data_IF_554253272414
#
_entry.id   IF_554253272414
#
_cell.length_a   1.000
_cell.length_b   1.000
_cell.length_c   1.000
_cell.angle_alpha   90.00
_cell.angle_beta   90.00
_cell.angle_gamma   90.00
#
_symmetry.space_group_name_H-M   'P 1'
#
loop_
_entity.id
_entity.type
_entity.pdbx_description
1 polymer ?
#
# COMPACT_ATOMS: atom_id res chain seq x y z
N UNK A 1 -34.11 7.77 -86.14
CA UNK A 1 -34.22 6.27 -86.34
C UNK A 1 -34.13 5.90 -85.03
N UNK A 2 -34.67 6.07 -83.80
CA UNK A 2 -36.19 5.28 -83.02
C UNK A 2 -35.08 4.41 -82.24
N UNK A 3 -35.26 3.94 -80.89
CA UNK A 3 -36.43 4.02 -80.06
C UNK A 3 -36.24 4.12 -78.73
N UNK A 4 -37.44 4.57 -78.22
CA UNK A 4 -38.01 4.59 -76.81
C UNK A 4 -37.78 3.04 -76.20
N UNK A 5 -37.49 3.05 -74.82
CA UNK A 5 -37.76 2.28 -73.85
C UNK A 5 -37.60 2.71 -72.62
N UNK A 6 -39.26 2.78 -71.94
CA UNK A 6 -39.77 3.15 -71.04
C UNK A 6 -39.12 2.37 -69.59
N UNK A 7 -38.91 3.47 -68.15
CA UNK A 7 -39.07 3.48 -67.52
C UNK A 7 -39.65 2.45 -66.39
N UNK A 8 -39.11 1.34 -65.28
CA UNK A 8 -39.98 0.82 -64.64
C UNK A 8 -39.05 1.33 -63.32
N UNK A 9 -40.01 1.63 -62.44
CA UNK A 9 -39.64 2.07 -60.84
C UNK A 9 -40.04 1.05 -60.34
N UNK A 10 -39.30 0.46 -59.63
CA UNK A 10 -39.32 -0.80 -58.28
C UNK A 10 -38.85 0.51 -57.24
N UNK A 11 -39.90 0.62 -56.61
CA UNK A 11 -39.53 0.69 -55.05
C UNK A 11 -39.48 -0.42 -54.17
N UNK A 12 -38.15 -0.25 -53.63
CA UNK A 12 -38.01 -0.96 -52.70
C UNK A 12 -37.67 -0.13 -51.56
N UNK A 13 -38.83 -0.71 -50.53
CA UNK A 13 -38.69 -0.51 -49.06
C UNK A 13 -36.99 -0.46 -48.19
N UNK A 14 -36.89 0.23 -47.95
CA UNK A 14 -35.67 0.67 -47.12
C UNK A 14 -36.32 0.03 -45.72
N UNK A 15 -35.77 -0.69 -45.14
CA UNK A 15 -35.93 -1.24 -43.95
C UNK A 15 -35.00 -0.48 -42.75
N UNK A 16 -34.46 0.16 -41.81
CA UNK A 16 -33.86 0.24 -41.22
C UNK A 16 -33.10 -1.07 -40.11
N UNK A 17 -32.21 -1.56 -40.61
CA UNK A 17 -31.19 -2.57 -39.56
C UNK A 17 -30.09 -1.79 -39.18
N UNK A 18 -30.28 -0.59 -38.38
CA UNK A 18 -29.27 -0.26 -37.61
C UNK A 18 -28.88 -1.29 -36.66
N UNK A 19 -27.79 -1.77 -36.62
CA UNK A 19 -27.09 -3.10 -35.59
C UNK A 19 -26.15 -1.91 -35.46
N UNK A 20 -25.66 -1.16 -34.53
CA UNK A 20 -24.29 -0.87 -34.04
C UNK A 20 -23.99 -1.40 -33.25
N UNK A 21 -23.40 -2.49 -33.24
CA UNK A 21 -22.49 -3.28 -32.23
C UNK A 21 -21.39 -2.61 -31.94
N UNK A 22 -21.76 -1.66 -30.46
CA UNK A 22 -21.41 -0.83 -29.72
C UNK A 22 -19.94 -2.00 -29.50
N UNK A 23 -18.45 -2.39 -29.85
CA UNK A 23 -17.43 -3.38 -29.34
C UNK A 23 -17.25 -2.49 -27.98
N UNK A 24 -17.61 -2.96 -26.62
CA UNK A 24 -17.25 -2.03 -25.85
C UNK A 24 -15.83 -2.15 -25.65
N UNK A 25 -14.63 -1.55 -25.59
CA UNK A 25 -14.01 -1.48 -25.19
C UNK A 25 -13.40 -2.32 -23.79
N UNK A 26 -13.09 -3.05 -23.40
CA UNK A 26 -13.04 -3.09 -21.94
C UNK A 26 -12.00 -2.20 -21.23
N UNK A 27 -12.64 -1.39 -20.60
CA UNK A 27 -11.76 -0.09 -19.99
C UNK A 27 -11.35 -1.09 -18.60
N UNK A 28 -10.40 -1.06 -18.92
CA UNK A 28 -9.22 -1.26 -17.32
C UNK A 28 -9.19 -0.71 -16.86
N UNK A 29 -10.09 -0.61 -16.08
CA UNK A 29 -10.09 0.71 -14.54
C UNK A 29 -9.13 -0.10 -14.16
N UNK A 30 -8.18 1.51 -14.27
CA UNK A 30 -6.99 1.05 -13.22
C UNK A 30 -7.02 0.37 -11.91
N UNK A 31 -6.69 -0.47 -11.78
CA UNK A 31 -6.75 -1.09 -10.53
C UNK A 31 -6.33 -0.23 -9.50
N UNK A 32 -6.71 1.02 -9.02
CA UNK A 32 -6.59 1.81 -7.67
C UNK A 32 -6.31 0.64 -6.91
N UNK A 33 -5.11 0.21 -6.58
CA UNK A 33 -5.28 -0.94 -5.58
C UNK A 33 -6.23 -0.72 -3.95
N UNK A 34 -7.64 -1.08 -4.14
CA UNK A 34 -8.87 -0.82 -3.30
C UNK A 34 -7.86 -1.82 -2.44
N UNK A 35 -7.48 -0.73 -1.25
CA UNK A 35 -7.24 -0.95 0.38
C UNK A 35 -8.25 -1.69 0.50
N UNK A 36 -8.66 -3.36 0.70
CA UNK A 36 -9.64 -3.68 1.59
C UNK A 36 -9.55 -3.36 3.03
N UNK A 37 -8.98 -2.78 3.62
CA UNK A 37 -9.03 -2.27 4.72
C UNK A 37 -10.16 -1.61 4.56
N UNK A 38 -10.75 -1.27 6.01
CA UNK A 38 -12.21 -0.40 5.99
C UNK A 38 -11.09 1.24 6.84
N UNK A 39 -12.22 2.28 6.32
CA UNK A 39 -11.71 3.12 6.32
C UNK A 39 -10.77 3.85 7.84
N UNK A 40 -11.81 3.02 9.18
CA UNK A 40 -11.55 2.96 9.90
C UNK A 40 -10.04 2.68 10.21
N UNK A 41 -9.66 1.61 9.82
CA UNK A 41 -8.45 1.13 10.07
C UNK A 41 -7.49 1.43 8.86
N UNK A 42 -8.01 2.08 7.79
CA UNK A 42 -6.59 2.87 6.80
C UNK A 42 -5.85 4.54 7.60
N UNK A 43 -6.83 4.86 8.26
CA UNK A 43 -7.09 5.86 9.43
C UNK A 43 -6.06 5.69 10.44
N UNK A 44 -6.43 4.21 10.80
CA UNK A 44 -5.31 4.15 12.37
C UNK A 44 -4.08 3.51 11.41
N UNK A 45 -3.53 3.30 10.60
CA UNK A 45 -2.71 2.80 10.20
C UNK A 45 -1.66 4.21 9.51
N UNK A 46 -2.39 5.07 8.90
CA UNK A 46 -1.77 6.43 8.40
C UNK A 46 -1.47 7.19 10.05
N UNK A 47 -2.36 7.15 11.19
CA UNK A 47 -2.25 7.96 12.22
C UNK A 47 -0.82 7.10 12.67
N UNK A 48 -0.64 5.82 13.30
CA UNK A 48 0.30 5.28 13.49
C UNK A 48 1.94 6.14 12.91
N UNK A 49 2.18 5.94 11.52
CA UNK A 49 3.40 6.30 11.02
C UNK A 49 3.26 8.16 11.43
N UNK A 50 2.39 8.79 11.42
CA UNK A 50 2.11 10.35 11.83
C UNK A 50 2.50 10.31 13.27
N UNK A 51 2.01 9.55 14.43
CA UNK A 51 2.53 9.67 15.40
C UNK A 51 4.22 9.93 15.79
N UNK A 52 5.14 8.73 15.01
CA UNK A 52 6.11 8.84 15.02
C UNK A 52 6.96 10.31 14.92
N UNK A 53 6.43 11.09 13.70
CA UNK A 53 6.76 12.28 13.58
C UNK A 53 6.75 13.16 14.55
N UNK A 54 5.71 13.31 15.56
CA UNK A 54 5.17 13.96 16.72
C UNK A 54 6.14 13.83 17.59
N UNK A 55 6.46 12.60 17.66
CA UNK A 55 7.39 12.25 19.22
C UNK A 55 6.53 11.83 20.10
N UNK A 56 5.55 12.38 20.25
CA UNK A 56 4.45 11.89 21.73
C UNK A 56 4.39 10.51 21.60
N UNK A 57 4.40 9.74 23.11
CA UNK A 57 4.11 8.53 23.12
C UNK A 57 2.68 7.99 23.23
N UNK A 58 2.26 9.59 23.75
CA UNK A 58 0.90 8.89 24.54
C UNK A 58 -0.33 8.68 23.32
N UNK A 59 -0.39 9.17 22.38
CA UNK A 59 -1.02 8.91 21.23
C UNK A 59 -1.05 7.53 20.61
N UNK A 60 0.49 6.65 20.46
CA UNK A 60 0.77 5.41 20.40
C UNK A 60 0.45 4.32 21.45
N UNK A 61 0.42 5.10 22.46
CA UNK A 61 0.24 3.96 23.60
C UNK A 61 -1.50 3.82 23.51
N UNK A 62 -2.32 4.67 22.86
CA UNK A 62 -4.04 4.65 23.26
C UNK A 62 -4.18 3.34 21.57
N UNK A 63 -3.51 3.59 20.34
CA UNK A 63 -3.49 2.98 19.30
C UNK A 63 -2.74 1.16 19.21
N UNK A 64 -2.27 0.79 20.50
CA UNK A 64 -1.50 -0.27 21.04
C UNK A 64 -2.57 -1.21 21.47
N UNK A 65 -2.79 -2.43 21.07
CA UNK A 65 -3.55 -3.14 22.41
C UNK A 65 -3.11 -3.46 23.23
N UNK A 66 -3.22 -4.02 24.65
CA UNK A 66 -2.72 -4.33 26.06
C UNK A 66 -1.65 -5.39 25.66
N UNK A 67 -2.55 -6.47 24.72
CA UNK A 67 -1.38 -7.75 24.27
C UNK A 67 -0.63 -7.38 22.68
N UNK A 68 -0.08 -6.24 22.89
CA UNK A 68 0.42 -5.91 21.67
C UNK A 68 1.63 -6.37 21.11
N UNK A 69 1.82 -7.22 20.40
CA UNK A 69 3.03 -7.38 19.50
C UNK A 69 4.21 -6.93 19.10
N UNK A 70 5.66 -7.28 19.09
CA UNK A 70 6.17 -6.13 17.79
C UNK A 70 7.30 -7.53 17.53
N UNK A 71 7.61 -7.77 16.07
CA UNK A 71 8.92 -8.32 15.70
C UNK A 71 10.01 -7.68 14.31
N UNK A 72 11.21 -7.79 14.50
CA UNK A 72 11.77 -7.50 13.76
C UNK A 72 12.64 -8.33 13.32
N UNK A 73 12.98 -7.58 11.87
CA UNK A 73 14.47 -8.25 11.30
C UNK A 73 15.99 -8.56 12.29
N UNK A 74 15.64 -7.83 13.38
CA UNK A 74 16.74 -7.12 13.75
C UNK A 74 16.63 -8.35 15.02
N UNK A 75 16.33 -9.01 15.56
CA UNK A 75 15.90 -9.87 16.48
C UNK A 75 15.22 -9.69 17.42
N UNK A 76 13.99 -8.72 17.06
CA UNK A 76 13.18 -8.75 18.21
C UNK A 76 12.03 -10.23 17.80
N UNK A 77 11.50 -10.79 18.83
CA UNK A 77 10.37 -11.55 18.49
C UNK A 77 9.39 -11.55 19.61
N UNK A 78 8.01 -11.16 19.19
CA UNK A 78 7.01 -11.28 20.16
C UNK A 78 6.88 -10.13 20.77
N UNK A 79 8.19 -9.21 21.47
CA UNK A 79 8.26 -8.34 22.36
C UNK A 79 7.23 -7.11 22.83
N UNK A 80 6.79 -7.11 23.74
CA UNK A 80 5.86 -6.86 24.43
C UNK A 80 5.42 -5.63 24.10
N UNK A 81 3.92 -4.53 24.43
CA UNK A 81 3.90 -3.31 24.53
C UNK A 81 5.35 -2.26 25.38
N UNK A 82 5.44 -2.97 26.36
CA UNK A 82 6.32 -2.08 27.42
C UNK A 82 7.62 -2.20 26.82
N UNK A 83 8.16 -3.73 26.50
CA UNK A 83 9.53 -3.62 25.54
C UNK A 83 9.66 -3.27 24.43
N UNK A 84 8.66 -2.82 23.74
CA UNK A 84 8.26 -2.06 22.01
C UNK A 84 8.88 -0.81 22.82
N UNK A 85 8.11 -0.04 23.92
CA UNK A 85 8.16 1.26 23.97
C UNK A 85 10.01 1.67 24.76
N UNK A 86 9.97 0.54 25.21
CA UNK A 86 11.77 1.02 25.97
C UNK A 86 13.13 0.67 24.76
N UNK A 87 12.53 -0.25 24.01
CA UNK A 87 13.45 -1.06 23.30
C UNK A 87 13.78 -0.29 21.82
N UNK A 88 12.69 -0.03 21.03
CA UNK A 88 12.47 0.28 19.99
C UNK A 88 11.66 1.92 19.97
N UNK A 89 10.33 2.42 20.89
CA UNK A 89 10.31 4.06 20.45
C UNK A 89 11.77 4.67 21.41
N UNK A 90 12.05 4.69 22.74
CA UNK A 90 13.07 5.61 22.76
C UNK A 90 14.42 5.31 22.05
N UNK A 91 14.79 4.75 21.49
CA UNK A 91 16.42 4.61 20.84
C UNK A 91 15.57 5.18 19.67
N UNK A 92 15.07 5.01 18.91
CA UNK A 92 14.73 5.64 17.55
C UNK A 92 13.78 6.63 17.56
N UNK A 93 12.60 6.95 17.81
CA UNK A 93 12.02 8.81 18.36
C UNK A 93 13.34 9.60 17.92
N UNK A 94 13.43 9.94 18.58
CA UNK A 94 14.70 11.20 17.57
C UNK A 94 15.71 10.92 16.84
N UNK A 95 16.15 9.56 16.21
CA UNK A 95 16.87 8.87 14.97
C UNK A 95 15.63 9.41 13.89
N UNK A 96 14.73 9.07 14.04
CA UNK A 96 13.14 8.86 12.88
C UNK A 96 13.26 10.11 12.91
N UNK A 97 13.06 11.10 11.39
CA UNK A 97 12.50 12.17 10.91
C UNK A 97 11.00 12.04 10.51
N UNK A 98 10.79 11.37 9.34
CA UNK A 98 9.44 11.26 8.67
C UNK A 98 9.22 10.14 7.87
N UNK A 99 7.77 8.89 7.74
CA UNK A 99 7.30 8.38 7.04
C UNK A 99 7.03 8.78 5.79
N UNK A 100 7.48 8.31 4.85
CA UNK A 100 7.01 8.13 2.99
C UNK A 100 6.34 7.32 2.62
N UNK A 101 4.90 7.24 2.72
CA UNK A 101 3.77 5.79 2.83
C UNK A 101 3.78 5.40 1.04
N UNK A 102 4.36 4.39 0.63
CA UNK A 102 5.00 4.27 -0.73
C UNK A 102 3.55 3.53 -1.24
N UNK A 103 3.21 2.80 -0.54
CA UNK A 103 1.94 1.68 -0.86
C UNK A 103 1.39 1.01 0.53
N UNK A 104 0.19 1.42 0.31
CA UNK A 104 -0.81 0.49 1.53
C UNK A 104 -1.54 -0.61 1.46
N UNK A 105 -1.46 -1.71 1.92
CA UNK A 105 -2.32 -2.98 0.75
C UNK A 105 -3.13 -3.47 2.51
N UNK A 106 -3.96 -4.15 2.35
CA UNK A 106 -4.52 -4.38 3.44
C UNK A 106 -5.99 -4.75 3.16
N UNK A 107 -6.63 -5.82 4.14
CA UNK A 107 -8.02 -6.46 4.07
C UNK A 107 -8.36 -6.33 5.13
N UNK A 108 -9.77 -6.28 5.61
CA UNK A 108 -9.76 -6.67 6.84
C UNK A 108 -9.02 -6.07 8.37
N UNK A 109 -8.78 -6.88 8.81
CA UNK A 109 -7.82 -6.33 10.23
C UNK A 109 -6.22 -6.42 9.36
N UNK A 110 -5.91 -6.73 8.71
CA UNK A 110 -4.64 -6.96 8.26
C UNK A 110 -4.02 -5.54 7.02
N UNK A 111 -2.97 -5.38 7.04
CA UNK A 111 -2.29 -4.30 6.29
C UNK A 111 -0.63 -5.07 6.11
N UNK A 112 -0.27 -4.71 5.18
CA UNK A 112 1.09 -4.38 4.61
C UNK A 112 1.48 -2.72 4.14
N UNK A 113 2.32 -2.48 4.57
CA UNK A 113 2.67 -1.28 4.85
C UNK A 113 4.04 -0.97 3.95
N UNK A 114 4.19 -0.48 2.60
CA UNK A 114 5.72 -0.08 2.40
C UNK A 114 5.91 1.37 2.35
N UNK A 115 7.31 1.69 3.31
CA UNK A 115 7.38 2.82 3.23
C UNK A 115 8.80 3.54 2.91
N UNK A 116 9.03 4.87 2.95
CA UNK A 116 10.72 5.07 2.89
C UNK A 116 10.69 6.17 4.20
N UNK A 117 11.46 4.99 5.17
CA UNK A 117 11.57 6.17 6.78
C UNK A 117 12.83 7.11 6.43
N UNK A 118 12.73 8.77 6.43
CA UNK A 118 13.99 9.51 6.03
C UNK A 118 13.95 9.96 8.43
N UNK A 119 15.61 9.30 8.38
CA UNK A 119 16.41 9.95 9.32
C UNK A 119 17.04 11.25 9.57
N UNK A 120 17.38 11.92 11.17
CA UNK A 120 17.79 12.88 11.07
C UNK A 120 19.09 13.48 10.77
N UNK A 121 19.65 12.33 10.36
CA UNK A 121 20.83 12.31 9.78
C UNK A 121 21.25 12.33 8.26
N UNK A 122 19.42 12.53 7.45
CA UNK A 122 19.42 12.84 5.77
C UNK A 122 19.71 11.58 5.34
N UNK A 123 20.06 10.28 5.93
CA UNK A 123 19.44 8.57 5.75
C UNK A 123 18.57 8.67 5.22
N UNK A 124 17.98 7.37 4.31
CA UNK A 124 17.00 6.91 3.98
C UNK A 124 16.86 5.37 3.88
N UNK A 125 15.93 4.57 4.52
CA UNK A 125 15.54 3.38 4.95
C UNK A 125 14.35 2.85 4.24
N UNK A 126 14.28 1.68 4.08
CA UNK A 126 12.86 1.09 2.91
C UNK A 126 12.65 0.12 3.66
N UNK A 127 11.72 -0.02 4.12
CA UNK A 127 11.05 -0.86 5.29
C UNK A 127 9.65 -1.41 4.48
N UNK A 128 9.39 -2.66 4.61
CA UNK A 128 8.32 -2.98 4.53
C UNK A 128 7.48 -3.41 5.89
N UNK A 129 6.06 -3.35 6.78
CA UNK A 129 5.74 -3.52 7.71
C UNK A 129 4.52 -4.48 7.29
N UNK A 130 4.00 -5.29 8.56
CA UNK A 130 2.71 -6.17 8.38
C UNK A 130 2.19 -5.60 9.65
N UNK A 131 1.13 -5.44 9.55
CA UNK A 131 0.51 -4.65 11.02
C UNK A 131 -1.24 -5.87 10.92
N UNK A 132 -1.40 -6.23 12.10
CA UNK A 132 -2.50 -6.91 12.42
C UNK A 132 -3.36 -5.92 13.52
N UNK A 133 -4.78 -5.62 12.96
CA UNK A 133 -5.27 -4.97 13.70
C UNK A 133 -6.56 -5.46 14.25
N UNK A 134 -7.13 -4.91 15.81
CA UNK A 134 -8.36 -5.79 16.46
C UNK A 134 -8.93 -4.50 17.14
N UNK A 135 -10.14 -4.83 17.33
CA UNK A 135 -11.05 -3.65 17.94
C UNK A 135 -10.52 -2.22 17.53
N UNK A 136 -10.13 -1.89 16.43
CA UNK A 136 -9.42 -0.60 16.27
C UNK A 136 -8.75 0.00 17.11
N UNK A 137 -7.52 -0.70 17.11
CA UNK A 137 -6.02 -1.00 17.74
C UNK A 137 -5.07 -1.69 17.22
N UNK A 138 -3.93 -1.56 16.84
CA UNK A 138 -3.04 -2.46 16.40
C UNK A 138 -2.66 -3.30 17.73
N UNK A 139 -2.60 -4.65 17.30
CA UNK A 139 -2.67 -5.79 17.55
C UNK A 139 -1.29 -6.41 17.26
N UNK A 140 -0.57 -6.25 16.67
CA UNK A 140 0.48 -6.98 16.35
C UNK A 140 1.38 -5.90 15.04
N UNK A 141 2.87 -5.87 14.90
CA UNK A 141 3.65 -5.37 14.06
C UNK A 141 4.69 -5.73 13.59
N UNK A 142 4.94 -7.08 12.42
CA UNK A 142 6.19 -7.22 11.79
C UNK A 142 7.14 -6.36 10.85
N UNK A 143 8.27 -5.74 11.31
CA UNK A 143 8.58 -5.01 10.65
C UNK A 143 10.16 -5.64 9.80
N UNK A 144 9.76 -5.93 8.56
CA UNK A 144 11.11 -6.18 7.31
C UNK A 144 11.91 -5.13 6.94
N UNK A 145 13.08 -5.34 7.03
CA UNK A 145 13.85 -4.27 6.72
C UNK A 145 15.06 -5.13 6.44
N UNK A 146 15.95 -4.47 5.35
CA UNK A 146 17.07 -4.77 5.33
C UNK A 146 18.02 -4.68 5.62
N UNK A 147 19.38 -4.88 6.76
CA UNK A 147 20.37 -4.57 7.32
C UNK A 147 21.20 -4.56 5.83
N UNK A 148 21.71 -3.38 5.75
CA UNK A 148 23.16 -3.42 4.83
C UNK A 148 24.11 -4.24 4.98
N UNK A 149 24.64 -4.90 6.41
CA UNK A 149 25.37 -5.97 6.96
C UNK A 149 24.57 -7.39 6.66
N UNK A 150 23.19 -7.36 6.54
CA UNK A 150 22.75 -8.94 6.43
C UNK A 150 23.22 -9.35 5.06
N UNK A 151 22.78 -8.80 4.19
CA UNK A 151 23.18 -8.88 2.97
C UNK A 151 24.82 -9.04 2.33
N UNK A 152 25.07 -10.60 1.98
CA UNK A 152 26.26 -10.25 1.31
C UNK A 152 26.31 -8.68 0.31
N UNK A 153 27.97 -8.07 0.62
CA UNK A 153 27.93 -6.90 -0.18
C UNK A 153 27.72 -7.52 -1.64
N UNK A 154 27.36 -6.59 -2.32
CA UNK A 154 27.31 -7.25 -4.34
C UNK A 154 28.67 -7.81 -4.43
N UNK A 155 28.79 -9.10 -4.79
CA UNK A 155 29.55 -9.80 -4.67
C UNK A 155 29.96 -8.56 -6.41
N UNK A 156 31.24 -8.01 -5.84
CA UNK A 156 32.30 -7.27 -6.44
C UNK A 156 32.53 -7.93 -7.55
N UNK A 157 31.57 -7.47 -9.14
CA UNK A 157 31.62 -8.05 -10.29
C UNK A 157 33.42 -7.86 -10.60
N UNK A 158 34.13 -9.06 -10.48
CA UNK A 158 35.49 -9.24 -10.94
C UNK A 158 36.18 -8.31 -12.17
N UNK A 159 37.37 -8.14 -12.40
CA UNK A 159 37.78 -7.51 -13.28
C UNK A 159 37.42 -8.39 -14.14
N UNK A 160 36.75 -8.41 -15.28
CA UNK A 160 36.91 -9.09 -16.73
C UNK A 160 37.95 -8.85 -17.27
#
# INVERSE_FOLDING_TARGET
MGTKAQARRMLLKAGPCALAAAAGIPQFASAHAVSGLTQKNDELVRRWYAAWEKKDWRPVDIMLAEDFTFSSAAGDDHISKSAFKAQCWESQKDFISRFDLQRVFGSGDEAFVMYICHTTNGKTLRNVEYLRLRDGKLAAIECYFGAQSSFPSAVSAGPG
#
